data_IF_077902994583
#
_entry.id   IF_077902994583
#
_cell.length_a   1.000
_cell.length_b   1.000
_cell.length_c   1.000
_cell.angle_alpha   90.00
_cell.angle_beta   90.00
_cell.angle_gamma   90.00
#
_symmetry.space_group_name_H-M   'P 1'
#
loop_
_entity.id
_entity.type
_entity.pdbx_description
1 polymer ?
#
# COMPACT_ATOMS: atom_id res chain seq x y z
N UNK A 1 14.87 12.57 6.04
CA UNK A 1 13.98 13.21 5.50
C UNK A 1 12.37 12.50 4.97
N UNK A 2 11.62 12.26 5.67
CA UNK A 2 10.64 11.18 5.01
C UNK A 2 9.19 11.92 4.74
N UNK A 3 9.03 13.50 4.70
CA UNK A 3 8.39 14.41 4.84
C UNK A 3 6.74 13.51 5.75
N UNK A 4 5.84 13.04 4.72
CA UNK A 4 4.22 13.10 4.94
C UNK A 4 4.46 11.46 5.42
N UNK A 5 5.76 10.70 4.80
CA UNK A 5 6.12 9.32 5.12
C UNK A 5 6.79 9.03 6.91
N UNK A 6 7.01 9.90 7.22
CA UNK A 6 7.82 9.78 8.86
C UNK A 6 6.56 9.45 9.80
N UNK A 7 5.69 9.64 10.06
CA UNK A 7 4.55 8.73 11.18
C UNK A 7 4.15 7.62 10.94
N UNK A 8 4.64 6.89 9.32
CA UNK A 8 4.57 5.80 9.04
C UNK A 8 5.32 4.45 9.39
N UNK A 9 6.90 4.98 9.99
CA UNK A 9 7.96 4.30 10.22
C UNK A 9 7.76 4.07 11.29
N UNK A 10 8.03 2.49 10.93
CA UNK A 10 7.59 1.60 12.21
C UNK A 10 7.11 0.31 12.00
N UNK A 11 6.90 -0.89 13.30
CA UNK A 11 5.86 -1.69 12.45
C UNK A 11 4.66 -1.95 13.76
N UNK A 12 3.31 -2.20 12.47
CA UNK A 12 2.43 -1.75 13.06
C UNK A 12 1.37 -3.07 12.73
N UNK A 13 0.49 -3.01 14.06
CA UNK A 13 -0.68 -3.86 13.70
C UNK A 13 -1.89 -3.45 13.91
N UNK A 14 -3.14 -4.17 13.18
CA UNK A 14 -4.72 -3.91 12.99
C UNK A 14 -5.42 -4.72 13.16
N UNK A 15 -6.19 -5.07 13.88
CA UNK A 15 -6.86 -6.64 14.13
C UNK A 15 -8.69 -6.17 13.74
N UNK A 16 -8.84 -4.64 13.01
CA UNK A 16 -10.19 -4.56 12.56
C UNK A 16 -10.15 -4.31 11.19
N UNK A 17 -9.26 -4.87 10.71
CA UNK A 17 -9.48 -4.66 8.93
C UNK A 17 -10.56 -4.99 8.23
N UNK A 18 -11.25 -4.46 7.18
CA UNK A 18 -12.28 -5.23 6.62
C UNK A 18 -11.98 -4.76 5.11
N UNK A 19 -11.75 -6.29 4.71
CA UNK A 19 -11.93 -6.97 2.96
C UNK A 19 -13.19 -7.05 2.51
N UNK A 20 -13.15 -6.61 1.52
CA UNK A 20 -15.05 -6.86 0.45
C UNK A 20 -14.13 -7.43 -0.46
N UNK A 21 -14.22 -8.72 -0.56
CA UNK A 21 -13.35 -9.47 -1.62
C UNK A 21 -14.84 -10.16 -2.72
N UNK A 22 -14.16 -10.48 -4.37
CA UNK A 22 -15.13 -11.20 -4.60
C UNK A 22 -14.97 -12.58 -4.67
N UNK A 23 -16.48 -13.11 -4.78
CA UNK A 23 -17.16 -14.04 -4.93
C UNK A 23 -17.92 -14.98 -5.82
N UNK A 24 -18.10 -15.59 -6.21
CA UNK A 24 -18.37 -16.63 -7.09
C UNK A 24 -20.13 -16.28 -7.01
N UNK A 25 -21.03 -16.36 -5.67
CA UNK A 25 -22.21 -15.66 -4.61
C UNK A 25 -22.46 -14.64 -4.14
N UNK A 26 -21.58 -13.31 -5.08
CA UNK A 26 -21.81 -12.11 -4.52
C UNK A 26 -20.38 -11.59 -3.59
N UNK A 27 -20.56 -10.10 -3.66
CA UNK A 27 -19.56 -9.73 -3.13
C UNK A 27 -19.67 -10.04 -1.24
N UNK A 28 -18.08 -10.75 -0.76
CA UNK A 28 -17.54 -10.68 0.70
C UNK A 28 -17.39 -10.26 1.65
N UNK A 29 -17.95 -9.27 2.57
CA UNK A 29 -16.82 -8.48 3.51
C UNK A 29 -16.46 -9.68 4.66
N UNK A 30 -15.31 -9.37 5.52
CA UNK A 30 -14.79 -10.29 6.10
C UNK A 30 -13.62 -9.37 7.22
N UNK A 31 -12.83 -9.77 8.06
CA UNK A 31 -12.48 -8.80 9.11
C UNK A 31 -11.04 -9.74 8.84
N UNK A 32 -10.03 -8.93 9.16
CA UNK A 32 -8.67 -8.91 8.99
C UNK A 32 -7.89 -9.07 10.01
N UNK A 33 -6.87 -9.74 10.42
CA UNK A 33 -5.64 -9.14 10.91
C UNK A 33 -4.63 -8.29 10.49
N UNK A 34 -4.18 -7.28 9.97
CA UNK A 34 -2.90 -7.06 9.46
C UNK A 34 -1.52 -6.23 10.54
N UNK A 35 -0.46 -7.38 10.19
CA UNK A 35 0.94 -6.85 10.32
C UNK A 35 1.53 -6.18 9.30
N UNK A 36 2.22 -5.04 9.34
CA UNK A 36 3.00 -4.18 8.40
C UNK A 36 4.60 -3.73 9.23
N UNK A 37 5.15 -3.96 8.21
CA UNK A 37 6.76 -3.13 8.72
C UNK A 37 6.97 -2.53 7.93
N UNK A 38 7.81 -1.26 8.43
CA UNK A 38 7.85 -0.09 7.03
C UNK A 38 8.78 0.59 7.90
N UNK A 39 9.96 0.03 6.86
CA UNK A 39 11.76 0.93 7.71
C UNK A 39 11.99 1.56 6.77
N UNK A 40 12.33 2.86 7.04
CA UNK A 40 13.30 3.38 6.21
C UNK A 40 14.78 2.93 5.65
N UNK A 41 14.52 3.47 4.67
CA UNK A 41 16.02 2.98 3.45
C UNK A 41 17.06 4.09 3.35
N UNK A 42 18.11 4.20 3.03
CA UNK A 42 18.99 5.18 2.30
C UNK A 42 18.44 6.15 1.57
N UNK A 43 18.86 6.99 1.37
CA UNK A 43 17.95 7.96 0.25
C UNK A 43 18.78 7.62 -0.84
N UNK A 44 17.37 7.45 -1.94
CA UNK A 44 17.67 6.77 -3.26
C UNK A 44 18.26 8.36 -4.46
N UNK A 45 19.25 8.09 -5.25
CA UNK A 45 19.11 9.20 -6.21
C UNK A 45 18.40 8.89 -7.79
N UNK A 46 18.28 9.54 -8.68
CA UNK A 46 18.40 9.34 -10.26
C UNK A 46 18.91 10.46 -10.53
N UNK A 47 20.30 10.95 -10.77
CA UNK A 47 20.65 12.20 -10.99
C UNK A 47 20.37 13.34 -10.18
N UNK A 48 19.14 14.17 -10.13
CA UNK A 48 19.31 15.75 -9.58
C UNK A 48 17.40 14.83 -8.85
N UNK A 49 16.97 13.53 -8.93
CA UNK A 49 15.78 13.39 -8.24
C UNK A 49 16.67 12.45 -6.91
N UNK A 50 15.87 12.93 -6.18
CA UNK A 50 16.21 12.40 -4.40
C UNK A 50 14.93 11.83 -4.25
N UNK A 51 15.10 10.40 -3.84
CA UNK A 51 13.86 10.26 -3.23
C UNK A 51 14.05 9.11 -1.46
N UNK A 52 13.10 9.12 -0.78
CA UNK A 52 13.11 9.21 0.35
C UNK A 52 12.21 7.73 0.72
N UNK A 53 12.93 6.75 1.23
CA UNK A 53 11.86 5.38 1.06
C UNK A 53 11.36 4.80 2.58
N UNK A 54 10.18 4.22 2.77
CA UNK A 54 10.00 3.22 3.59
C UNK A 54 9.96 1.93 2.79
N UNK A 55 10.79 1.14 3.29
CA UNK A 55 10.83 -0.34 2.39
C UNK A 55 9.49 -0.99 3.60
N UNK A 56 8.96 -1.16 2.88
CA UNK A 56 7.92 -1.99 3.78
C UNK A 56 7.26 -3.95 3.64
N UNK A 57 6.91 -4.80 4.61
CA UNK A 57 5.59 -5.72 3.89
C UNK A 57 4.90 -5.62 4.85
N UNK A 58 3.97 -6.29 4.35
CA UNK A 58 2.33 -6.48 4.72
C UNK A 58 1.65 -8.28 4.86
N UNK A 59 1.58 -8.01 6.28
CA UNK A 59 0.94 -9.86 5.93
C UNK A 59 -0.47 -9.66 6.94
N UNK A 60 -1.38 -10.17 6.30
CA UNK A 60 -2.73 -10.05 6.92
C UNK A 60 -2.83 -11.62 6.63
N UNK A 61 -3.91 -12.31 7.67
CA UNK A 61 -4.53 -13.07 8.02
C UNK A 61 -6.17 -13.21 8.65
N UNK A 62 -6.37 -14.30 8.33
CA UNK A 62 -8.10 -14.09 9.06
C UNK A 62 -7.70 -14.40 10.47
N UNK A 63 -8.93 -13.81 11.14
CA UNK A 63 -9.12 -13.85 12.96
C UNK A 63 -9.26 -15.34 13.13
N UNK A 64 -8.09 -15.95 14.03
CA UNK A 64 -8.72 -17.51 14.14
C UNK A 64 -7.68 -18.20 13.67
N UNK A 65 -7.35 -17.80 11.96
CA UNK A 65 -6.59 -18.71 11.09
C UNK A 65 -5.09 -18.67 11.27
N UNK A 66 -4.60 -20.03 11.57
CA UNK A 66 -2.77 -19.57 11.09
C UNK A 66 -2.48 -19.94 9.13
N UNK A 67 -1.51 -18.87 9.21
CA UNK A 67 -0.98 -18.47 8.18
C UNK A 67 -1.39 -17.57 7.47
N UNK A 68 -0.92 -16.86 6.24
CA UNK A 68 -1.20 -15.44 5.38
C UNK A 68 -1.93 -15.66 4.06
N UNK A 69 -3.15 -15.00 4.11
CA UNK A 69 -3.58 -14.93 2.31
C UNK A 69 -3.52 -13.87 1.83
N UNK A 70 -2.63 -12.96 2.14
CA UNK A 70 -2.06 -11.88 1.55
C UNK A 70 -0.78 -11.35 1.73
N UNK A 71 -0.24 -11.35 1.50
CA UNK A 71 1.74 -10.93 1.37
C UNK A 71 1.88 -10.13 0.01
N UNK A 72 2.34 -8.70 0.80
CA UNK A 72 2.83 -7.58 -0.29
C UNK A 72 3.60 -6.58 0.16
N UNK A 73 4.47 -6.61 -0.46
CA UNK A 73 6.27 -6.15 -0.56
C UNK A 73 6.86 -4.54 -1.41
N UNK A 74 6.94 -3.87 -1.24
CA UNK A 74 6.82 -2.93 -1.95
C UNK A 74 7.98 -1.22 -1.06
N UNK A 75 7.56 -0.28 -1.66
CA UNK A 75 8.07 0.69 -1.03
C UNK A 75 7.30 2.16 -1.11
N UNK A 76 7.18 2.72 0.26
CA UNK A 76 6.44 4.17 0.12
C UNK A 76 7.93 4.98 -0.43
N UNK A 77 7.83 6.11 -1.16
CA UNK A 77 8.93 7.02 -1.37
C UNK A 77 8.15 8.29 -1.38
N UNK A 78 8.77 9.07 -0.91
CA UNK A 78 9.06 10.81 -0.92
C UNK A 78 10.00 11.86 -1.55
N UNK A 79 9.59 12.17 -2.57
CA UNK A 79 10.40 13.30 -3.52
C UNK A 79 9.79 14.89 -3.19
N UNK A 80 10.92 15.70 -2.18
CA UNK A 80 10.34 16.37 -1.75
C UNK A 80 10.40 17.28 -2.22
N UNK A 81 11.41 17.71 -3.57
CA UNK A 81 11.22 18.61 -4.64
C UNK A 81 9.93 18.99 -5.29
N UNK A 82 9.54 17.95 -5.51
CA UNK A 82 8.11 18.15 -6.24
C UNK A 82 6.97 17.84 -5.24
N UNK A 83 6.73 17.53 -4.56
CA UNK A 83 6.14 17.01 -3.45
C UNK A 83 5.18 16.10 -3.75
N UNK A 84 5.59 14.77 -4.15
CA UNK A 84 5.85 13.66 -5.00
C UNK A 84 5.08 12.40 -3.96
N UNK A 85 4.52 11.41 -3.84
CA UNK A 85 4.09 10.76 -2.84
C UNK A 85 3.94 9.29 -3.76
N UNK A 86 4.90 8.07 -3.56
CA UNK A 86 4.41 6.96 -4.26
C UNK A 86 4.28 5.84 -3.67
N UNK A 87 3.74 4.94 -4.11
CA UNK A 87 3.83 3.43 -3.28
C UNK A 87 4.05 2.67 -4.60
N UNK A 88 4.72 1.62 -4.34
CA UNK A 88 5.19 0.28 -5.19
C UNK A 88 4.86 -0.51 -4.75
N UNK A 89 3.74 -1.45 -5.06
CA UNK A 89 3.93 -2.65 -4.59
C UNK A 89 4.11 -4.05 -5.69
N UNK A 90 4.27 -4.80 -4.96
CA UNK A 90 4.11 -6.63 -5.30
C UNK A 90 3.34 -7.31 -4.52
N UNK A 91 2.61 -8.54 -5.43
CA UNK A 91 1.82 -9.21 -4.68
C UNK A 91 2.22 -10.88 -5.47
N UNK A 92 2.51 -11.79 -4.58
CA UNK A 92 2.85 -12.67 -5.05
C UNK A 92 1.43 -13.28 -5.78
N UNK A 93 0.86 -12.96 -6.64
CA UNK A 93 0.02 -13.43 -8.10
C UNK A 93 0.24 -12.98 -9.45
N UNK A 94 1.83 -12.18 -9.33
CA UNK A 94 1.93 -12.18 -10.31
C UNK A 94 1.71 -10.69 -10.92
N UNK A 95 1.56 -9.33 -9.68
CA UNK A 95 1.37 -8.43 -9.75
C UNK A 95 1.35 -7.24 -9.09
N UNK A 96 2.13 -6.21 -10.17
CA UNK A 96 2.83 -5.41 -9.78
C UNK A 96 1.78 -3.91 -9.54
N UNK A 97 2.23 -2.72 -8.65
CA UNK A 97 1.52 -1.37 -9.24
C UNK A 97 2.17 -0.40 -8.36
N UNK A 98 2.19 0.71 -9.54
CA UNK A 98 3.23 2.19 -9.09
C UNK A 98 1.96 3.02 -8.70
N UNK A 99 1.49 3.35 -7.70
CA UNK A 99 0.56 4.49 -7.53
C UNK A 99 1.65 5.74 -7.13
N UNK A 100 0.72 7.34 -7.31
CA UNK A 100 1.45 8.47 -7.59
C UNK A 100 0.24 9.25 -6.54
N UNK A 101 0.29 10.41 -5.64
CA UNK A 101 -0.27 11.76 -5.68
C UNK A 101 1.34 12.52 -5.24
N UNK A 102 0.25 13.99 -4.72
CA UNK A 102 0.59 14.87 -4.13
C UNK A 102 0.66 14.89 -2.66
N UNK A 103 1.13 15.63 -1.88
CA UNK A 103 1.27 15.99 -0.29
C UNK A 103 2.51 17.22 -0.03
N UNK A 104 1.85 17.40 1.08
CA UNK A 104 2.75 18.47 1.83
C UNK A 104 3.85 17.37 2.67
N UNK A 105 5.15 17.85 3.17
CA UNK A 105 5.71 17.44 3.63
C UNK A 105 5.62 17.35 5.07
N UNK A 106 4.22 17.95 5.83
CA UNK A 106 3.87 17.77 7.09
C UNK A 106 2.21 17.18 6.80
N UNK A 107 1.72 16.53 5.46
CA UNK A 107 0.38 16.47 5.68
C UNK A 107 0.27 15.28 6.26
N UNK A 108 -1.28 14.98 6.72
CA UNK A 108 -1.96 14.21 7.39
C UNK A 108 -2.52 13.31 6.64
N UNK A 109 -2.92 13.82 5.50
CA UNK A 109 -3.96 12.79 4.64
C UNK A 109 -3.57 12.99 3.27
N UNK A 110 -3.40 11.91 2.52
CA UNK A 110 -2.62 11.88 1.12
C UNK A 110 -3.50 10.68 0.66
N UNK A 111 -3.69 10.90 -1.07
CA UNK A 111 -4.30 10.17 -1.59
C UNK A 111 -3.48 9.61 -2.67
N UNK A 112 -3.51 8.60 -3.07
CA UNK A 112 -2.61 7.76 -4.37
C UNK A 112 -3.38 7.23 -5.35
N UNK A 113 -3.16 7.20 -6.46
CA UNK A 113 -3.80 6.48 -7.49
C UNK A 113 -2.81 5.99 -8.63
N UNK A 114 -3.45 5.12 -9.40
CA UNK A 114 -2.85 4.21 -10.38
C UNK A 114 -3.84 3.76 -11.50
N UNK A 115 -3.25 3.85 -12.62
CA UNK A 115 -4.60 3.18 -13.90
C UNK A 115 -3.98 1.98 -14.62
N UNK A 116 -4.58 1.47 -14.86
CA UNK A 116 -3.96 0.33 -16.06
C UNK A 116 -3.80 0.97 -17.49
N UNK A 117 -2.82 0.74 -18.13
CA UNK A 117 -2.62 1.46 -19.34
C UNK A 117 -1.60 2.11 -19.47
N UNK A 118 -1.14 3.06 -18.11
CA UNK A 118 -0.35 4.06 -18.03
C UNK A 118 1.47 3.42 -18.37
N UNK A 119 2.04 4.17 -18.47
CA UNK A 119 3.25 4.13 -18.29
C UNK A 119 4.27 4.64 -17.58
N UNK A 120 3.66 5.30 -16.88
CA UNK A 120 4.94 6.32 -15.91
C UNK A 120 3.95 5.89 -14.17
N UNK A 121 2.55 5.78 -14.57
CA UNK A 121 2.36 5.34 -13.13
C UNK A 121 1.24 3.94 -13.38
N UNK A 122 1.22 3.17 -12.96
CA UNK A 122 0.20 2.31 -13.31
C UNK A 122 0.15 0.78 -12.95
N UNK A 123 -0.40 -0.27 -13.32
CA UNK A 123 -0.92 -1.66 -13.25
C UNK A 123 -0.32 -2.24 -14.02
N UNK A 124 0.53 -3.34 -13.56
CA UNK A 124 0.98 -4.92 -14.40
C UNK A 124 0.98 -6.05 -14.04
N UNK A 125 0.03 -6.82 -14.69
CA UNK A 125 -0.60 -7.72 -14.33
C UNK A 125 -0.23 -9.00 -14.93
N UNK A 126 0.41 -10.56 -14.42
CA UNK A 126 0.36 -11.58 -15.06
C UNK A 126 -0.78 -11.43 -16.77
N UNK A 127 -0.75 -12.16 -17.65
CA UNK A 127 -1.42 -12.39 -18.53
C UNK A 127 -3.14 -13.30 -17.93
N UNK A 128 -2.99 -14.19 -17.05
CA UNK A 128 -4.21 -14.72 -16.54
C UNK A 128 -5.30 -13.60 -15.71
N UNK A 129 -4.56 -13.37 -14.89
CA UNK A 129 -5.49 -12.02 -14.51
C UNK A 129 -5.74 -10.77 -15.21
N UNK A 130 -4.53 -10.53 -16.20
CA UNK A 130 -5.57 -9.39 -17.21
C UNK A 130 -6.95 -10.08 -17.79
N UNK A 131 -6.80 -11.18 -18.01
CA UNK A 131 -8.07 -12.07 -18.61
C UNK A 131 -9.16 -12.39 -17.87
N UNK A 132 -8.96 -12.63 -16.36
CA UNK A 132 -9.90 -13.35 -15.53
C UNK A 132 -10.18 -12.20 -14.45
N UNK A 133 -9.43 -11.46 -13.86
CA UNK A 133 -9.63 -10.52 -12.78
C UNK A 133 -8.95 -9.18 -13.59
N UNK A 134 -9.00 -8.43 -14.67
CA UNK A 134 -8.12 -7.03 -14.90
C UNK A 134 -8.47 -6.08 -13.79
N UNK A 135 -7.08 -5.51 -13.28
CA UNK A 135 -7.68 -4.69 -12.57
C UNK A 135 -7.21 -3.27 -13.73
N UNK A 136 -8.25 -2.31 -12.88
CA UNK A 136 -8.44 -1.26 -14.06
C UNK A 136 -7.70 -0.04 -13.38
N UNK A 137 -8.26 0.20 -11.85
CA UNK A 137 -7.46 1.21 -11.11
C UNK A 137 -7.10 0.75 -9.48
N UNK A 138 -6.46 1.57 -8.59
CA UNK A 138 -6.18 1.25 -7.75
C UNK A 138 -6.15 2.80 -6.91
N UNK A 139 -6.38 2.42 -5.44
CA UNK A 139 -6.63 4.34 -5.07
C UNK A 139 -6.37 3.92 -3.12
N UNK A 140 -5.00 4.42 -3.01
CA UNK A 140 -5.49 4.11 -1.41
C UNK A 140 -4.72 5.70 -0.92
N UNK A 141 -6.36 5.81 -0.06
CA UNK A 141 -5.89 6.84 0.96
C UNK A 141 -5.70 6.71 2.49
N UNK A 142 -4.45 7.19 3.02
CA UNK A 142 -3.75 7.15 4.27
C UNK A 142 -4.19 8.31 4.97
N UNK A 143 -4.75 8.06 6.43
CA UNK A 143 -4.72 9.00 6.81
C UNK A 143 -3.77 9.27 8.62
N UNK A 144 -3.39 9.97 8.79
CA UNK A 144 -2.15 10.55 10.08
C UNK A 144 -3.36 10.82 11.26
N UNK A 145 -3.55 9.98 12.43
CA UNK A 145 -4.33 10.41 13.38
C UNK A 145 -3.12 11.08 14.31
N UNK A 146 -4.64 11.63 15.61
CA UNK A 146 -3.41 12.69 16.40
C UNK A 146 -2.85 11.55 17.99
N UNK A 147 -3.98 10.67 17.72
CA UNK A 147 -3.49 9.53 19.01
C UNK A 147 -2.05 8.29 18.19
N UNK A 148 -1.63 9.08 17.26
CA UNK A 148 -0.57 8.27 16.91
C UNK A 148 -0.81 6.98 15.94
N UNK A 149 -2.04 6.69 15.87
CA UNK A 149 -2.41 5.59 14.59
C UNK A 149 -2.54 6.71 13.47
N UNK A 150 -2.61 5.33 12.53
CA UNK A 150 -3.22 5.65 10.98
C UNK A 150 -4.07 5.03 10.51
N UNK A 151 -4.31 5.45 9.67
CA UNK A 151 -5.55 4.25 9.03
C UNK A 151 -5.59 4.39 7.09
N UNK A 152 -5.45 4.11 6.65
CA UNK A 152 -6.13 3.57 5.20
C UNK A 152 -7.77 3.13 4.27
N UNK A 153 -7.81 3.68 3.36
CA UNK A 153 -8.92 3.17 2.79
C UNK A 153 -8.62 2.64 1.25
N UNK A 154 -8.45 1.39 0.80
CA UNK A 154 -8.16 1.06 -0.51
C UNK A 154 -9.58 0.77 -1.13
N UNK A 155 -9.51 0.85 -2.80
CA UNK A 155 -10.28 0.98 -3.66
C UNK A 155 -9.86 0.22 -4.67
N UNK A 156 -9.89 -0.40 -5.13
CA UNK A 156 -8.99 -1.42 -6.43
C UNK A 156 -10.38 -1.93 -6.96
N UNK A 157 -10.19 -0.99 -8.07
CA UNK A 157 -11.72 -1.79 -9.54
C UNK A 157 -10.72 -2.79 -10.58
N UNK A 158 -11.73 -3.49 -10.61
CA UNK A 158 -11.22 -5.05 -11.04
C UNK A 158 -12.85 -5.17 -12.13
N UNK A 159 -12.25 -6.09 -13.25
CA UNK A 159 -12.98 -6.10 -14.27
C UNK A 159 -12.98 -7.95 -14.30
N UNK A 160 -13.78 -8.94 -13.24
CA UNK A 160 -13.90 -9.88 -13.14
C UNK A 160 -14.66 -10.75 -14.52
N UNK A 161 -14.10 -11.68 -15.39
CA UNK A 161 -14.71 -12.27 -16.25
C UNK A 161 -15.68 -12.97 -15.95
N UNK A 162 -17.14 -12.46 -16.74
CA UNK A 162 -18.58 -13.42 -16.81
C UNK A 162 -19.37 -12.01 -15.69
N UNK A 163 -18.26 -11.16 -15.32
CA UNK A 163 -19.74 -9.91 -14.82
C UNK A 163 -19.42 -8.64 -16.01
N UNK A 164 -21.00 -8.03 -15.62
CA UNK A 164 -20.86 -6.89 -16.69
C UNK A 164 -20.69 -5.52 -15.90
N UNK A 165 -20.76 -5.83 -14.79
CA UNK A 165 -20.34 -4.53 -13.83
C UNK A 165 -19.00 -4.80 -13.25
N UNK A 166 -18.19 -3.37 -12.75
CA UNK A 166 -17.03 -3.67 -11.93
C UNK A 166 -17.19 -3.65 -10.59
N UNK A 167 -16.15 -4.48 -10.28
CA UNK A 167 -16.05 -4.93 -8.80
C UNK A 167 -14.97 -3.91 -8.42
N UNK A 168 -15.69 -3.46 -7.02
CA UNK A 168 -14.89 -2.83 -5.89
C UNK A 168 -14.29 -3.97 -5.11
N UNK A 169 -13.21 -4.27 -4.92
CA UNK A 169 -12.53 -4.65 -3.81
C UNK A 169 -11.77 -3.52 -2.66
N UNK A 170 -12.33 -3.48 -1.94
CA UNK A 170 -11.92 -2.68 -0.99
C UNK A 170 -11.87 -3.37 0.26
N UNK A 171 -10.70 -2.84 0.62
CA UNK A 171 -9.80 -2.62 2.53
C UNK A 171 -9.84 -1.40 3.10
N UNK A 172 -9.66 -1.64 4.06
CA UNK A 172 -9.61 -0.43 5.31
C UNK A 172 -8.87 -1.06 6.80
N UNK A 173 -8.49 -0.72 6.96
CA UNK A 173 -7.82 -0.83 8.37
C UNK A 173 -6.94 0.53 9.54
N UNK A 174 -7.14 0.42 10.84
CA UNK A 174 -6.54 1.46 12.00
C UNK A 174 -5.28 0.54 12.33
N UNK A 175 -4.09 1.05 12.46
CA UNK A 175 -2.84 0.51 12.78
C UNK A 175 -2.68 1.01 14.00
N UNK A 176 -2.19 0.52 15.02
CA UNK A 176 -1.33 1.07 16.02
C UNK A 176 0.34 0.50 15.85
N UNK A 177 0.81 1.11 16.56
CA UNK A 177 2.32 1.07 16.37
C UNK A 177 2.73 -0.44 17.79
N UNK A 178 3.43 -1.19 16.96
CA UNK A 178 3.51 -1.93 18.00
C UNK A 178 5.70 -1.88 18.17
N UNK A 179 6.07 -1.52 16.88
CA UNK A 179 7.47 -1.20 17.77
C UNK A 179 7.87 -0.09 16.56
N UNK A 180 9.01 0.39 17.07
CA UNK A 180 9.95 1.59 16.47
C UNK A 180 11.03 0.87 15.36
N UNK A 181 10.38 2.15 14.08
CA UNK A 181 11.64 1.57 12.89
C UNK A 181 13.08 0.97 13.32
N UNK A 182 13.31 -0.07 12.94
CA UNK A 182 14.71 -0.66 12.84
C UNK A 182 15.98 0.43 12.02
N UNK A 183 17.13 0.78 12.42
CA UNK A 183 17.61 1.53 11.99
C UNK A 183 18.49 0.72 10.63
N UNK A 184 18.81 1.16 9.18
CA UNK A 184 20.07 0.87 8.56
C UNK A 184 20.68 -0.13 9.14
N UNK A 185 21.24 -1.40 9.45
CA UNK A 185 22.83 -1.65 10.02
C UNK A 185 23.94 -1.38 9.22
N UNK A 186 24.31 -0.50 8.45
CA UNK A 186 25.08 -0.21 7.34
C UNK A 186 25.03 1.38 7.44
N UNK A 187 24.16 2.16 8.05
CA UNK A 187 23.91 3.54 8.45
C UNK A 187 24.94 4.04 9.08
N UNK A 188 25.58 4.98 8.23
CA UNK A 188 26.98 5.50 9.46
C UNK A 188 26.18 5.72 11.04
N UNK A 189 27.06 5.57 11.72
CA UNK A 189 27.00 5.69 13.38
C UNK A 189 27.50 6.96 13.04
N UNK A 190 26.50 8.46 13.39
CA UNK A 190 26.93 10.01 13.78
C UNK A 190 27.09 9.65 15.06
#
# INVERSE_FOLDING_TARGET
>A
NLGPLAPLAGVWEGERGVDVDPKREGARTQGYFERISLQPGDPGNNGPQVLYALRYHTWLSKPGEKGTYHDQVGYWLWEPATGTVMHSLTIPRGQTVLAVGKASADARTFTLSAQRGTTDYGICSNPFLEQNFRTDSFTITVTIHDDGTWSYEEDTVMQIRGQDEPFHHRDSNRLRRVAAPEPNPLAPTT
#
